data_IF_723531960552
#
_entry.id   IF_723531960552
#
_cell.length_a   1.000
_cell.length_b   1.000
_cell.length_c   1.000
_cell.angle_alpha   90.00
_cell.angle_beta   90.00
_cell.angle_gamma   90.00
#
_symmetry.space_group_name_H-M   'P 1'
#
loop_
_entity.id
_entity.type
_entity.pdbx_description
1 polymer ?
#
# COMPACT_ATOMS: atom_id res chain seq x y z
N UNK A 1 4.31 -2.96 10.71
CA UNK A 1 4.93 -3.86 11.60
C UNK A 1 6.27 -3.94 11.90
N UNK A 2 6.37 -5.28 12.87
CA UNK A 2 7.68 -5.72 13.63
C UNK A 2 7.96 -6.36 12.26
N UNK A 3 7.37 -7.60 11.82
CA UNK A 3 7.63 -7.95 10.34
C UNK A 3 8.09 -7.29 9.07
N UNK A 4 7.64 -6.20 8.47
CA UNK A 4 8.00 -5.31 7.88
C UNK A 4 9.33 -4.53 8.19
N UNK A 5 9.38 -4.26 9.55
CA UNK A 5 11.18 -3.60 10.02
C UNK A 5 11.34 -4.57 9.72
N UNK A 6 11.56 -5.79 9.94
CA UNK A 6 12.52 -6.86 9.72
C UNK A 6 13.34 -6.75 8.38
N UNK A 7 11.97 -7.01 7.30
CA UNK A 7 12.38 -7.08 6.21
C UNK A 7 13.14 -6.17 5.61
N UNK A 8 12.68 -4.90 6.11
CA UNK A 8 13.59 -3.38 5.49
C UNK A 8 15.25 -3.13 5.84
N UNK A 9 15.24 -4.20 7.13
CA UNK A 9 16.77 -4.16 7.87
C UNK A 9 17.55 -5.77 7.00
N UNK A 10 16.85 -6.11 6.05
CA UNK A 10 17.22 -7.45 5.84
C UNK A 10 17.42 -8.82 6.62
N UNK A 11 16.61 -8.85 7.75
CA UNK A 11 16.08 -10.15 8.32
C UNK A 11 14.53 -10.90 8.08
N UNK A 12 15.00 -11.20 6.68
CA UNK A 12 13.72 -12.07 6.05
C UNK A 12 13.40 -13.13 6.40
N UNK A 13 14.43 -13.69 7.49
CA UNK A 13 13.59 -14.81 8.31
C UNK A 13 12.61 -14.73 9.25
N UNK A 14 12.91 -13.54 10.86
CA UNK A 14 12.22 -13.47 11.40
C UNK A 14 10.67 -12.19 10.46
N UNK A 15 10.85 -11.58 9.02
CA UNK A 15 9.93 -11.55 8.44
C UNK A 15 8.62 -12.37 8.23
N UNK A 16 8.92 -13.39 7.77
CA UNK A 16 8.27 -14.43 7.49
C UNK A 16 8.22 -15.26 8.61
N UNK A 17 8.43 -15.39 9.81
CA UNK A 17 7.53 -16.02 11.03
C UNK A 17 6.38 -14.78 11.22
N UNK A 18 6.73 -13.62 11.67
CA UNK A 18 5.72 -12.36 11.44
C UNK A 18 4.29 -12.88 10.37
N UNK A 19 5.05 -13.26 9.26
CA UNK A 19 4.04 -13.56 8.50
C UNK A 19 3.08 -14.79 8.40
N UNK A 20 3.75 -15.53 9.25
CA UNK A 20 3.10 -16.63 9.39
C UNK A 20 2.21 -16.48 10.56
N UNK A 21 2.10 -15.90 11.50
CA UNK A 21 1.51 -15.41 12.87
C UNK A 21 0.73 -14.66 12.28
N UNK A 22 0.61 -14.26 11.46
CA UNK A 22 -0.48 -13.43 10.84
C UNK A 22 -1.35 -14.23 10.05
N UNK A 23 -1.19 -14.73 9.29
CA UNK A 23 -1.70 -15.92 8.59
C UNK A 23 -2.65 -17.16 9.24
N UNK A 24 -1.45 -17.68 10.59
CA UNK A 24 -3.07 -18.03 11.20
C UNK A 24 -3.73 -17.36 11.92
N UNK A 25 -3.55 -16.31 12.45
CA UNK A 25 -4.38 -15.57 13.28
C UNK A 25 -5.74 -14.59 12.03
N UNK A 26 -5.46 -14.80 10.98
CA UNK A 26 -6.25 -14.59 9.95
C UNK A 26 -7.54 -15.91 9.80
N UNK A 27 -6.94 -17.07 10.02
CA UNK A 27 -7.01 -18.34 9.70
C UNK A 27 -8.06 -18.70 10.85
N UNK A 28 -7.53 -18.70 11.96
CA UNK A 28 -8.47 -18.77 13.14
C UNK A 28 -9.50 -17.94 13.70
N UNK A 29 -9.17 -16.55 13.15
CA UNK A 29 -9.74 -15.71 13.49
C UNK A 29 -11.31 -15.44 13.67
N UNK A 30 -11.90 -15.44 14.42
CA UNK A 30 -13.82 -15.32 14.41
C UNK A 30 -14.28 -14.49 15.04
N UNK A 31 -13.22 -13.48 15.45
CA UNK A 31 -13.04 -12.38 16.37
C UNK A 31 -14.04 -11.10 15.29
N UNK A 32 -14.72 -10.32 15.83
CA UNK A 32 -14.63 -9.05 15.35
C UNK A 32 -13.72 -7.94 16.00
N UNK A 33 -12.88 -7.36 15.27
CA UNK A 33 -12.54 -5.59 15.54
C UNK A 33 -13.51 -4.40 15.35
N UNK A 34 -14.11 -3.45 15.95
CA UNK A 34 -14.57 -2.33 16.13
C UNK A 34 -15.49 -2.62 14.79
N UNK A 35 -16.73 -4.00 14.80
CA UNK A 35 -17.31 -4.37 13.08
C UNK A 35 -16.99 -4.95 12.19
N UNK A 36 -15.62 -4.86 11.98
CA UNK A 36 -14.66 -5.61 11.05
C UNK A 36 -14.46 -6.80 11.62
N UNK A 37 -14.33 -8.09 10.47
CA UNK A 37 -13.52 -9.60 10.59
C UNK A 37 -12.24 -9.44 10.69
N UNK A 38 -11.77 -9.78 12.12
CA UNK A 38 -9.98 -10.08 12.37
C UNK A 38 -9.32 -10.82 10.91
N UNK A 39 -9.97 -11.44 10.70
CA UNK A 39 -9.42 -12.17 9.62
C UNK A 39 -9.38 -11.44 8.16
N UNK A 40 -10.20 -10.49 8.03
CA UNK A 40 -10.22 -9.13 6.61
C UNK A 40 -9.13 -8.50 6.70
N UNK A 41 -8.83 -7.95 8.39
CA UNK A 41 -7.70 -6.53 8.46
C UNK A 41 -6.57 -7.48 8.67
N UNK A 42 -6.40 -8.84 8.90
CA UNK A 42 -5.47 -9.36 9.14
C UNK A 42 -4.98 -10.24 8.01
N UNK A 43 -5.52 -10.36 6.90
CA UNK A 43 -5.63 -10.44 5.52
C UNK A 43 -4.88 -9.49 4.78
N UNK A 44 -5.32 -7.99 5.32
CA UNK A 44 -5.11 -7.23 4.36
C UNK A 44 -3.20 -6.82 5.30
N UNK A 45 -2.96 -7.05 6.44
CA UNK A 45 -2.11 -6.47 6.71
C UNK A 45 -0.66 -8.00 5.91
N UNK A 46 -1.56 -8.89 6.10
CA UNK A 46 -0.46 -10.55 5.99
C UNK A 46 -0.29 -9.95 4.35
N UNK A 47 -0.96 -9.37 3.26
CA UNK A 47 -0.93 -9.20 1.95
C UNK A 47 0.41 -8.62 2.13
N UNK A 48 0.34 -7.22 2.35
CA UNK A 48 1.27 -5.99 2.47
C UNK A 48 2.64 -6.90 2.76
N UNK A 49 2.75 -7.62 3.64
CA UNK A 49 4.17 -8.08 4.09
C UNK A 49 4.60 -9.16 3.57
N UNK A 50 3.66 -10.21 2.89
CA UNK A 50 3.89 -11.30 1.94
C UNK A 50 4.55 -10.32 0.53
N UNK A 51 3.72 -9.78 -0.10
CA UNK A 51 3.94 -8.66 -1.38
C UNK A 51 5.13 -8.05 -1.39
N UNK A 52 5.56 -7.41 -0.25
CA UNK A 52 7.26 -7.36 -0.13
C UNK A 52 8.65 -8.00 0.10
N UNK A 53 7.66 -9.22 0.70
CA UNK A 53 8.69 -10.56 0.98
C UNK A 53 9.11 -10.92 -0.58
N UNK A 54 7.75 -10.74 -1.80
CA UNK A 54 7.79 -11.53 -2.81
C UNK A 54 8.79 -10.28 -4.09
N UNK A 55 8.35 -8.77 -3.81
CA UNK A 55 9.75 -8.26 -4.47
C UNK A 55 10.69 -8.36 -3.84
N UNK A 56 11.03 -8.37 -2.88
CA UNK A 56 12.11 -8.76 -2.32
C UNK A 56 13.35 -9.66 -2.75
N UNK A 57 12.54 -10.25 -3.47
CA UNK A 57 13.00 -11.81 -4.27
C UNK A 57 12.41 -11.70 -5.77
N UNK A 58 12.20 -10.74 -5.86
CA UNK A 58 12.23 -10.61 -7.52
C UNK A 58 11.01 -10.91 -7.94
N UNK A 59 10.14 -11.40 -7.58
CA UNK A 59 8.43 -12.26 -7.64
C UNK A 59 7.81 -10.90 -7.60
N UNK A 60 7.86 -9.57 -8.64
CA UNK A 60 6.87 -8.72 -8.88
C UNK A 60 5.56 -8.94 -8.98
N UNK A 61 5.53 -9.56 -10.05
CA UNK A 61 3.89 -9.75 -10.69
C UNK A 61 3.32 -11.01 -9.86
N UNK A 62 3.80 -11.55 -8.81
CA UNK A 62 2.89 -11.97 -7.81
C UNK A 62 2.61 -11.60 -6.82
N UNK A 63 3.71 -10.57 -6.44
CA UNK A 63 3.23 -9.45 -5.15
C UNK A 63 1.70 -8.52 -5.79
N UNK A 64 1.93 -8.21 -7.35
CA UNK A 64 0.88 -6.98 -7.76
C UNK A 64 -0.55 -7.86 -7.72
N UNK A 65 -0.38 -9.32 -7.66
CA UNK A 65 -1.82 -10.16 -7.98
C UNK A 65 -2.18 -9.86 -6.47
N UNK A 66 -0.62 -10.24 -5.27
CA UNK A 66 -1.52 -10.77 -3.94
C UNK A 66 -1.87 -9.27 -3.33
N UNK A 67 -1.18 -8.39 -3.74
CA UNK A 67 -1.96 -6.54 -3.24
C UNK A 67 -2.99 -6.77 -4.03
N UNK A 68 -3.32 -6.60 -5.12
CA UNK A 68 -4.71 -6.76 -5.54
C UNK A 68 -5.71 -7.21 -4.50
N UNK A 69 -5.31 -8.66 -4.46
CA UNK A 69 -6.25 -9.42 -3.07
C UNK A 69 -6.78 -8.75 -1.78
N UNK A 70 -5.37 -7.78 -1.51
CA UNK A 70 -5.26 -7.03 -0.50
C UNK A 70 -6.06 -5.62 -0.39
N UNK A 71 -6.61 -5.15 -1.91
CA UNK A 71 -6.97 -3.92 -1.92
C UNK A 71 -8.68 -4.38 -1.98
N UNK A 72 -9.01 -5.89 -2.48
CA UNK A 72 -10.07 -5.99 -2.58
C UNK A 72 -10.81 -6.31 -1.12
N UNK A 73 -10.11 -7.24 -0.23
CA UNK A 73 -9.90 -7.13 1.18
C UNK A 73 -10.49 -6.01 2.08
N UNK A 74 -9.55 -4.88 2.01
CA UNK A 74 -9.61 -3.35 2.29
C UNK A 74 -11.04 -2.45 1.36
N UNK A 75 -10.90 -2.99 0.10
CA UNK A 75 -12.58 -2.33 0.13
C UNK A 75 -14.11 -2.92 0.25
N UNK A 76 -13.33 -4.24 1.06
CA UNK A 76 -14.99 -4.93 1.42
C UNK A 76 -14.71 -4.52 3.41
N UNK A 77 -14.32 -3.73 3.69
CA UNK A 77 -14.25 -3.10 5.06
C UNK A 77 -15.85 -2.50 5.07
N UNK A 78 -16.47 -2.39 6.42
CA UNK A 78 -17.13 -1.36 6.48
C UNK A 78 -17.01 0.18 7.01
N UNK A 79 -17.37 1.16 6.49
CA UNK A 79 -17.00 2.30 7.11
C UNK A 79 -16.47 2.44 8.61
N UNK A 80 -15.61 2.85 8.97
CA UNK A 80 -15.56 2.83 10.41
C UNK A 80 -14.63 4.49 10.65
N UNK A 81 -14.92 5.14 11.69
CA UNK A 81 -13.43 6.36 11.98
C UNK A 81 -13.48 6.49 13.50
N UNK A 82 -11.75 6.57 13.93
CA UNK A 82 -11.33 6.40 12.95
C UNK A 82 -10.51 5.21 11.84
N UNK A 83 -10.41 5.29 10.86
CA UNK A 83 -10.24 3.68 9.82
C UNK A 83 -9.23 2.37 10.52
N UNK A 84 -9.38 1.37 10.66
CA UNK A 84 -8.95 0.39 11.52
C UNK A 84 -7.83 -0.05 11.09
N UNK A 85 -7.28 0.75 9.72
CA UNK A 85 -5.60 0.82 9.91
C UNK A 85 -5.45 2.43 9.27
N UNK A 86 -3.82 2.66 9.24
CA UNK A 86 -3.91 4.15 9.19
C UNK A 86 -3.15 4.21 7.84
N UNK A 87 -3.16 3.03 6.42
CA UNK A 87 -2.30 3.16 5.16
C UNK A 87 -3.36 1.93 4.48
N UNK A 88 -3.48 2.69 3.41
CA UNK A 88 -3.87 1.79 2.16
C UNK A 88 -3.05 0.76 1.35
N UNK A 89 -3.59 -0.42 1.09
CA UNK A 89 -2.86 -1.71 0.63
C UNK A 89 -2.63 -0.54 -0.91
N UNK A 90 -3.33 0.08 -1.87
CA UNK A 90 -2.79 1.34 -3.12
C UNK A 90 -1.91 1.41 -2.78
N UNK A 91 -1.34 1.71 -1.84
CA UNK A 91 0.29 2.36 -1.98
C UNK A 91 1.15 1.26 -2.24
N UNK A 92 1.07 0.54 -1.47
CA UNK A 92 2.25 -0.58 -2.07
C UNK A 92 1.89 -1.51 -3.27
N UNK A 93 0.92 -1.83 -3.95
CA UNK A 93 0.42 -2.05 -5.22
C UNK A 93 0.88 -0.63 -6.07
N UNK A 94 0.29 0.40 -6.12
CA UNK A 94 0.71 1.43 -6.40
C UNK A 94 2.31 0.97 -7.15
N UNK A 95 3.37 0.76 -5.81
CA UNK A 95 4.53 1.17 -5.40
C UNK A 95 5.13 0.11 -6.79
N UNK A 96 4.23 -1.39 -6.25
CA UNK A 96 4.45 -2.37 -7.67
C UNK A 96 4.66 -2.65 -8.78
N UNK A 97 3.48 -1.87 -9.28
CA UNK A 97 3.12 -1.48 -10.53
C UNK A 97 4.36 -0.75 -11.23
N UNK A 98 4.55 0.17 -10.51
CA UNK A 98 5.44 0.79 -11.12
C UNK A 98 7.02 0.52 -11.56
N UNK A 99 7.29 -0.52 -10.48
CA UNK A 99 8.35 -1.09 -10.22
C UNK A 99 8.35 -2.41 -11.67
N UNK A 100 7.18 -2.78 -11.92
CA UNK A 100 7.04 -3.52 -12.90
C UNK A 100 6.65 -2.98 -14.26
N UNK A 101 6.56 -1.46 -14.21
CA UNK A 101 6.84 -0.84 -15.28
C UNK A 101 4.97 -0.84 -16.10
N UNK A 102 4.20 -0.88 -14.93
CA UNK A 102 2.65 -0.81 -15.56
C UNK A 102 2.11 0.53 -15.11
N UNK A 103 2.85 1.49 -15.67
CA UNK A 103 2.67 2.85 -15.37
C UNK A 103 1.46 3.82 -15.23
N UNK A 104 0.42 3.08 -16.09
CA UNK A 104 -0.59 3.48 -15.94
C UNK A 104 -1.87 3.00 -15.16
N UNK A 105 -1.59 1.80 -15.09
CA UNK A 105 -2.56 1.39 -13.92
C UNK A 105 -2.41 1.57 -12.83
N UNK A 106 -0.88 1.83 -12.15
CA UNK A 106 -0.06 2.16 -11.36
C UNK A 106 -1.22 3.78 -10.40
N UNK A 107 -1.02 4.71 -12.13
CA UNK A 107 -1.99 5.66 -11.77
C UNK A 107 -3.36 5.73 -11.66
N UNK A 108 -4.01 4.36 -12.49
CA UNK A 108 -4.90 4.35 -11.95
C UNK A 108 -5.65 3.69 -10.08
N UNK A 109 -4.58 3.10 -9.65
CA UNK A 109 -4.61 3.03 -8.21
C UNK A 109 -4.76 3.82 -7.55
N UNK A 110 -3.71 4.62 -7.69
CA UNK A 110 -3.59 5.67 -6.82
C UNK A 110 -4.33 7.22 -7.07
N UNK A 111 -5.14 7.12 -8.17
CA UNK A 111 -6.57 7.77 -8.32
C UNK A 111 -7.72 7.69 -7.38
N UNK A 112 -7.63 6.04 -7.23
CA UNK A 112 -8.66 5.25 -6.70
C UNK A 112 -8.68 5.89 -5.56
N UNK A 113 -7.38 5.60 -5.09
CA UNK A 113 -6.82 5.92 -3.05
C UNK A 113 -7.36 7.69 -2.57
N UNK A 114 -7.09 8.48 -4.05
CA UNK A 114 -7.55 10.01 -3.35
C UNK A 114 -8.60 10.00 -3.88
N UNK A 115 -9.41 9.25 -4.21
CA UNK A 115 -10.94 9.74 -4.17
C UNK A 115 -11.60 9.41 -2.30
N UNK A 116 -11.03 8.40 -1.74
CA UNK A 116 -11.64 8.13 -0.26
C UNK A 116 -10.44 9.08 0.70
N UNK A 117 -9.04 9.18 0.28
CA UNK A 117 -8.23 10.03 0.76
C UNK A 117 -7.61 11.20 0.16
N UNK A 118 -8.35 12.43 -0.03
CA UNK A 118 -8.16 13.24 -0.92
C UNK A 118 -6.70 13.96 0.03
N UNK A 119 -6.02 14.14 -0.91
CA UNK A 119 -4.75 14.99 -0.68
C UNK A 119 -3.46 14.13 0.39
N UNK A 120 -3.95 13.02 0.34
CA UNK A 120 -3.42 11.94 0.46
C UNK A 120 -1.72 12.24 0.63
N UNK A 121 -0.60 12.84 0.47
CA UNK A 121 0.84 13.15 -0.11
C UNK A 121 1.66 11.60 -0.56
N UNK A 122 1.73 10.58 0.14
CA UNK A 122 2.07 9.29 -0.10
C UNK A 122 1.14 9.15 -2.04
N UNK A 123 -0.21 9.22 -1.78
CA UNK A 123 -0.56 8.97 -3.39
C UNK A 123 -0.40 10.09 -4.42
N UNK A 124 -0.37 10.84 -3.67
CA UNK A 124 -0.33 12.45 -4.78
C UNK A 124 1.54 11.83 -5.51
N UNK A 125 2.50 11.84 -4.21
CA UNK A 125 3.81 11.62 -4.84
C UNK A 125 3.84 10.16 -5.67
N UNK A 126 2.98 9.05 -5.15
CA UNK A 126 3.09 7.68 -6.29
C UNK A 126 2.08 8.44 -7.82
N UNK A 127 0.61 8.98 -7.78
CA UNK A 127 0.31 9.83 -8.96
C UNK A 127 1.28 10.35 -9.54
N UNK A 128 2.12 11.18 -8.97
CA UNK A 128 3.17 12.00 -10.11
C UNK A 128 3.85 11.55 -10.76
N UNK A 129 4.89 10.52 -10.14
CA UNK A 129 6.10 9.37 -10.20
C UNK A 129 5.08 8.73 -11.69
N UNK A 130 3.89 7.82 -11.60
CA UNK A 130 3.27 7.32 -12.16
C UNK A 130 3.07 7.92 -13.49
N UNK A 131 2.43 9.50 -13.70
CA UNK A 131 2.12 10.17 -14.84
C UNK A 131 3.49 10.47 -15.71
N UNK A 132 4.89 10.62 -14.74
CA UNK A 132 5.77 11.03 -15.62
C UNK A 132 6.48 10.18 -16.13
N UNK A 133 6.55 8.82 -16.18
CA UNK A 133 6.59 7.84 -16.53
C UNK A 133 5.99 7.28 -17.98
N UNK A 134 4.79 8.12 -17.87
CA UNK A 134 3.93 7.88 -18.95
C UNK A 134 4.16 9.15 -20.08
N UNK A 135 4.87 9.88 -19.01
CA UNK A 135 5.54 11.12 -20.46
C UNK A 135 4.38 12.55 -20.29
N UNK A 136 3.24 12.46 -19.15
CA UNK A 136 1.77 12.91 -19.18
C UNK A 136 2.59 14.19 -17.96
N UNK A 137 3.53 15.06 -18.53
CA UNK A 137 3.90 15.83 -17.61
C UNK A 137 3.39 16.90 -17.23
N UNK A 138 2.16 17.79 -17.95
CA UNK A 138 1.68 18.53 -17.77
C UNK A 138 0.61 17.97 -16.79
N UNK A 139 0.02 16.82 -16.89
CA UNK A 139 -0.43 16.24 -15.23
C UNK A 139 -0.05 16.06 -14.10
N UNK A 140 1.59 15.45 -14.14
CA UNK A 140 2.11 15.61 -13.39
C UNK A 140 2.77 16.48 -12.89
N UNK A 141 3.22 17.84 -13.12
CA UNK A 141 3.08 18.91 -12.83
C UNK A 141 1.47 19.64 -11.89
N UNK A 142 0.61 19.39 -11.78
CA UNK A 142 -0.46 19.67 -11.44
C UNK A 142 -0.53 19.08 -9.52
N UNK A 143 -0.66 17.62 -10.13
CA UNK A 143 -0.33 16.48 -9.09
C UNK A 143 0.99 16.84 -8.03
N UNK A 144 1.95 17.75 -8.64
CA UNK A 144 2.96 18.37 -7.92
C UNK A 144 2.55 19.33 -7.16
N UNK A 145 1.69 20.25 -7.60
CA UNK A 145 1.37 21.15 -6.71
C UNK A 145 0.38 21.05 -5.95
N UNK A 146 0.03 20.09 -6.00
CA UNK A 146 -1.57 19.64 -4.90
C UNK A 146 -0.42 18.81 -3.40
N UNK A 147 0.51 18.18 -4.25
CA UNK A 147 1.44 17.75 -3.41
C UNK A 147 2.41 18.53 -2.54
N UNK A 148 2.77 19.59 -3.17
CA UNK A 148 3.54 20.67 -2.25
C UNK A 148 2.75 21.10 -1.36
N UNK A 149 1.73 21.48 -1.38
CA UNK A 149 -0.01 22.20 -0.74
C UNK A 149 0.03 21.14 0.54
N UNK A 150 -0.18 19.78 0.42
CA UNK A 150 -0.46 19.09 0.96
C UNK A 150 0.42 18.64 2.30
N UNK A 151 1.72 18.58 1.73
CA UNK A 151 3.18 18.45 2.24
C UNK A 151 3.66 19.90 3.18
N UNK A 152 3.36 20.48 2.97
CA UNK A 152 3.67 22.03 3.17
C UNK A 152 4.42 22.02 4.81
N UNK A 153 3.35 21.44 5.83
CA UNK A 153 4.38 21.61 6.73
C UNK A 153 4.83 20.45 7.14
N UNK A 154 4.75 18.95 6.57
CA UNK A 154 5.22 17.90 6.92
C UNK A 154 6.71 18.19 7.14
N UNK A 155 7.41 17.54 8.30
CA UNK A 155 8.89 17.65 8.89
C UNK A 155 9.89 16.22 7.79
N UNK A 156 9.10 15.07 7.28
CA UNK A 156 9.81 14.08 6.11
C UNK A 156 9.31 14.20 5.24
N UNK A 157 10.63 14.00 4.42
CA UNK A 157 11.13 13.82 2.72
C UNK A 157 10.16 12.34 2.54
N UNK A 158 9.25 12.40 1.38
CA UNK A 158 8.44 11.23 0.74
C UNK A 158 10.01 11.07 -0.27
N UNK A 159 10.37 9.57 -0.50
CA UNK A 159 11.01 8.83 -1.52
C UNK A 159 10.13 8.01 -2.12
N UNK A 160 9.18 7.40 -1.67
CA UNK A 160 8.16 6.01 -2.46
C UNK A 160 7.06 7.00 -2.01
N UNK A 161 5.93 6.14 -2.32
CA UNK A 161 4.61 5.95 -2.06
C UNK A 161 4.48 4.94 -0.86
N UNK A 162 5.35 4.58 -0.57
CA UNK A 162 5.35 3.38 0.85
C UNK A 162 6.51 4.35 1.61
N UNK A 163 6.30 3.73 2.88
CA UNK A 163 7.22 4.00 4.13
C UNK A 163 8.35 2.54 4.64
#
# INVERSE_FOLDING_TARGET
SKGYASLRTGDEGTARWYLNRVKQGAEDGTDMVRGHSAASILGIVASILEGEILRANGNVQKAIELLEKGVELEDGLVFDEPEPLNFSVRHWLGDALLEAGEDARAAEVYRAELKDHPHNGWSLFGLERALRAQGRDQEADQVHVEFEVSWARADVYIRSSIF
#
